data_IF_602617247104
#
_entry.id   IF_602617247104
#
_cell.length_a   1.000
_cell.length_b   1.000
_cell.length_c   1.000
_cell.angle_alpha   90.00
_cell.angle_beta   90.00
_cell.angle_gamma   90.00
#
_symmetry.space_group_name_H-M   'P 1'
#
loop_
_entity.id
_entity.type
_entity.pdbx_description
1 polymer ?
#
# COMPACT_ATOMS: atom_id res chain seq x y z
N UNK A 1 10.91 6.67 -2.49
CA UNK A 1 9.82 6.79 -1.22
C UNK A 1 8.31 6.76 -2.81
N UNK A 2 7.54 5.90 -1.90
CA UNK A 2 6.30 5.65 -2.88
C UNK A 2 5.17 6.23 -2.39
N UNK A 3 4.66 7.29 -3.24
CA UNK A 3 3.72 8.68 -2.94
C UNK A 3 2.02 7.83 -3.59
N UNK A 4 1.72 7.15 -3.95
CA UNK A 4 0.41 6.29 -4.93
C UNK A 4 0.24 5.26 -4.01
N UNK A 5 -1.19 4.45 -4.50
CA UNK A 5 -1.32 3.72 -4.14
C UNK A 5 -1.20 2.82 -5.01
N UNK A 6 -1.26 3.43 -6.47
CA UNK A 6 -0.80 2.41 -7.89
C UNK A 6 1.03 2.21 -7.82
N UNK A 7 1.45 3.36 -7.35
CA UNK A 7 3.26 2.66 -7.21
C UNK A 7 3.46 1.41 -6.33
N UNK A 8 2.59 1.40 -5.15
CA UNK A 8 2.65 0.57 -4.37
C UNK A 8 2.21 -0.37 -4.84
N UNK A 9 1.11 -1.17 -5.66
CA UNK A 9 0.81 -2.16 -6.12
C UNK A 9 1.57 -2.49 -7.06
N UNK A 10 2.19 -1.63 -7.89
CA UNK A 10 3.53 -1.65 -8.85
C UNK A 10 4.49 -2.59 -7.87
N UNK A 11 5.07 -2.05 -7.13
CA UNK A 11 6.31 -2.64 -6.10
C UNK A 11 5.98 -3.75 -5.85
N UNK A 12 4.80 -4.18 -5.46
CA UNK A 12 4.49 -5.51 -4.65
C UNK A 12 4.33 -6.32 -6.28
N UNK A 13 4.13 -6.28 -7.26
CA UNK A 13 4.35 -7.76 -8.64
C UNK A 13 2.84 -7.24 -8.76
N UNK A 14 1.89 -6.38 -8.57
CA UNK A 14 0.29 -6.09 -9.21
C UNK A 14 -0.44 -6.71 -8.29
N UNK A 15 -1.66 -6.30 -8.56
CA UNK A 15 -2.68 -6.35 -7.95
C UNK A 15 -3.40 -8.16 -7.25
N UNK A 16 -2.57 -8.95 -7.46
CA UNK A 16 -3.09 -10.06 -7.20
C UNK A 16 -2.13 -10.83 -6.22
N UNK A 17 -0.63 -10.09 -6.06
CA UNK A 17 0.30 -10.12 -5.15
C UNK A 17 0.35 -9.22 -4.24
N UNK A 18 -0.27 -8.10 -4.34
CA UNK A 18 -0.35 -6.89 -3.17
C UNK A 18 -1.97 -7.97 -2.67
N UNK A 19 -2.72 -8.64 -2.68
CA UNK A 19 -3.86 -9.42 -2.58
C UNK A 19 -3.44 -10.12 -0.89
N UNK A 20 -2.15 -11.39 -2.16
CA UNK A 20 -1.85 -11.83 -1.23
C UNK A 20 -0.50 -11.95 -0.36
N UNK A 21 -0.04 -10.49 -0.28
CA UNK A 21 0.51 -9.59 0.90
C UNK A 21 -0.26 -9.50 2.02
N UNK A 22 -1.44 -8.81 1.80
CA UNK A 22 -2.67 -7.95 2.56
C UNK A 22 -3.05 -9.11 2.97
N UNK A 23 -3.47 -9.98 2.51
CA UNK A 23 -4.49 -11.43 2.67
C UNK A 23 -5.99 -10.78 2.60
N UNK A 24 -6.09 -9.73 1.89
CA UNK A 24 -7.20 -9.55 0.64
C UNK A 24 -7.42 -10.42 -0.36
N UNK A 25 -8.55 -9.66 -0.92
CA UNK A 25 -8.51 -10.40 -2.38
C UNK A 25 -8.82 -8.86 -3.43
N UNK A 26 -8.18 -9.66 -4.47
CA UNK A 26 -8.15 -8.72 -5.63
C UNK A 26 -8.88 -7.74 -6.04
N UNK A 27 -10.10 -8.00 -5.45
CA UNK A 27 -11.21 -6.80 -5.74
C UNK A 27 -10.86 -5.44 -5.07
N UNK A 28 -10.76 -5.76 -3.77
CA UNK A 28 -10.68 -4.90 -2.69
C UNK A 28 -8.92 -4.23 -2.60
N UNK A 29 -8.01 -4.34 -3.42
CA UNK A 29 -6.61 -3.91 -4.07
C UNK A 29 -7.14 -3.50 -5.16
N UNK A 30 -8.37 -3.75 -5.50
CA UNK A 30 -8.49 -2.54 -7.13
C UNK A 30 -9.35 -1.53 -6.35
N UNK A 31 -10.17 -1.52 -5.31
CA UNK A 31 -10.93 -0.75 -4.68
C UNK A 31 -10.22 0.63 -3.84
N UNK A 32 -9.12 0.06 -3.76
CA UNK A 32 -8.07 1.07 -2.75
C UNK A 32 -7.26 2.00 -4.17
N UNK A 33 -7.19 1.39 -5.71
CA UNK A 33 -6.92 2.24 -6.54
C UNK A 33 -7.26 3.01 -6.93
N UNK A 34 -8.98 3.16 -6.81
CA UNK A 34 -10.39 3.73 -6.81
C UNK A 34 -10.34 4.84 -5.86
N UNK A 35 -10.19 4.03 -4.62
CA UNK A 35 -10.00 5.65 -3.74
C UNK A 35 -9.32 6.15 -3.58
N UNK A 36 -7.61 5.71 -3.87
CA UNK A 36 -6.53 6.53 -3.85
C UNK A 36 -6.33 6.59 -2.79
N UNK A 37 -6.50 5.67 -1.41
CA UNK A 37 -5.63 5.05 -0.51
C UNK A 37 -6.42 3.73 -0.10
N UNK A 38 -4.64 3.08 1.04
CA UNK A 38 -5.32 1.75 1.18
C UNK A 38 -5.39 1.58 2.81
N UNK A 39 -6.28 1.12 3.24
CA UNK A 39 -6.67 0.92 4.47
C UNK A 39 -5.16 1.11 5.72
N UNK A 40 -5.58 2.01 6.40
CA UNK A 40 -3.99 1.47 7.60
C UNK A 40 -4.00 0.49 8.10
N UNK A 41 -5.10 -0.83 8.38
CA UNK A 41 -4.54 -1.67 9.09
C UNK A 41 -3.46 -2.45 8.19
N UNK A 42 -3.17 -1.98 6.98
CA UNK A 42 -2.21 -2.93 6.02
C UNK A 42 -1.02 -2.13 6.11
N UNK A 43 -0.83 -0.84 6.62
CA UNK A 43 0.75 -0.20 7.03
C UNK A 43 1.31 -1.46 7.29
N UNK A 44 2.12 -1.89 8.76
CA UNK A 44 2.69 -2.77 8.65
C UNK A 44 3.05 -3.65 7.44
N UNK A 45 2.27 -4.81 7.27
CA UNK A 45 2.31 -5.73 6.16
C UNK A 45 2.75 -5.29 4.94
N UNK A 46 2.90 -4.19 4.64
CA UNK A 46 3.04 -3.69 3.21
C UNK A 46 4.23 -2.95 3.61
N UNK A 47 4.12 -2.31 4.29
CA UNK A 47 5.56 -1.33 4.84
C UNK A 47 7.12 -2.49 4.79
N UNK A 48 6.44 -3.95 5.61
CA UNK A 48 7.55 -4.99 5.62
C UNK A 48 7.94 -5.16 4.11
N UNK A 49 7.03 -5.56 3.36
CA UNK A 49 7.28 -6.68 2.03
C UNK A 49 7.75 -5.32 1.12
N UNK A 50 7.74 -4.06 1.22
CA UNK A 50 8.11 -3.28 0.41
C UNK A 50 9.41 -3.24 0.80
N UNK A 51 10.09 -3.32 2.21
CA UNK A 51 11.61 -3.13 3.00
C UNK A 51 12.42 -4.01 2.68
N UNK A 52 11.71 -5.50 2.42
CA UNK A 52 12.53 -6.49 1.87
C UNK A 52 13.32 -6.05 0.73
N UNK A 53 12.37 -5.42 -0.30
CA UNK A 53 12.94 -5.10 -1.45
C UNK A 53 13.16 -3.55 -1.80
N UNK A 54 13.41 -2.90 -0.36
CA UNK A 54 14.79 -1.92 -0.57
C UNK A 54 13.75 -0.64 -0.80
N UNK A 55 12.51 -0.72 -0.85
CA UNK A 55 11.42 0.86 -0.76
C UNK A 55 10.80 1.15 0.19
N UNK A 56 10.62 2.19 -0.04
CA UNK A 56 9.94 2.82 1.28
C UNK A 56 8.56 3.14 0.89
N UNK A 57 7.85 3.72 1.62
CA UNK A 57 6.42 4.07 1.19
C UNK A 57 5.89 4.97 1.92
N UNK A 58 5.71 6.16 1.21
CA UNK A 58 4.77 7.69 1.92
C UNK A 58 3.37 6.68 2.72
N UNK A 59 3.75 7.08 4.38
CA UNK A 59 2.47 6.72 4.80
C UNK A 59 1.28 7.86 4.44
N UNK A 60 1.02 8.64 3.40
CA UNK A 60 -0.14 8.85 3.28
C UNK A 60 -0.92 8.47 2.14
N UNK A 61 -0.13 7.36 1.60
CA UNK A 61 -0.47 6.06 0.91
C UNK A 61 -1.83 5.59 1.91
N UNK A 62 -1.32 5.32 2.73
CA UNK A 62 -2.16 4.81 3.67
C UNK A 62 -3.24 5.52 4.50
N UNK A 63 -3.49 7.20 4.16
CA UNK A 63 -4.69 7.55 4.73
C UNK A 63 -4.23 8.69 6.21
N UNK A 64 -2.61 8.36 6.63
CA UNK A 64 -2.01 8.88 7.50
C UNK A 64 -1.66 10.47 6.92
N UNK A 65 -2.51 11.17 7.48
CA UNK A 65 -2.00 12.50 7.36
C UNK A 65 -0.82 13.35 8.08
N UNK A 66 0.04 14.27 7.84
CA UNK A 66 1.06 15.17 8.33
C UNK A 66 0.04 15.40 9.31
N UNK A 67 0.74 14.93 10.77
CA UNK A 67 0.34 15.81 12.32
C UNK A 67 1.36 16.69 12.20
N UNK A 68 0.07 18.36 12.88
CA UNK A 68 0.88 19.22 12.71
C UNK A 68 0.19 19.13 14.63
N UNK A 69 1.71 19.10 15.52
CA UNK A 69 0.98 19.02 17.22
C UNK A 69 0.83 20.63 17.36
#
# INVERSE_FOLDING_TARGET
MLKSVDAVIEALGGPTKTAGVTGVGASAVINWRTRGEIPPEHFLVIGEALRAIGVCVDRTVFGFNEIRA
#
